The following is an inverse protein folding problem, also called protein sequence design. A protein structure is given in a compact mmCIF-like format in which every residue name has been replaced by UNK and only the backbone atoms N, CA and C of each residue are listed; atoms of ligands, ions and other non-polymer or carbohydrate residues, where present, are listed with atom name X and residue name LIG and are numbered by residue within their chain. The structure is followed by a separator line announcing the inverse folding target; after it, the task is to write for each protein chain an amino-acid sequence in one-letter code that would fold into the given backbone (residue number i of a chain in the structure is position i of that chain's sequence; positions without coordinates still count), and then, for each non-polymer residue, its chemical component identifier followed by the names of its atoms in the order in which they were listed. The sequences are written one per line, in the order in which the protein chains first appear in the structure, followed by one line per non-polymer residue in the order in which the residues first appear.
data_IF_796998809616
#
_entry.id   IF_796998809616
#
_cell.length_a   1.000
_cell.length_b   1.000
_cell.length_c   1.000
_cell.angle_alpha   90.00
_cell.angle_beta   90.00
_cell.angle_gamma   90.00
#
_symmetry.space_group_name_H-M   'P 1'
#
loop_
_entity.id
_entity.type
_entity.pdbx_description
1 polymer ?
#
# COMPACT_ATOMS: atom_id res chain seq x y z
N UNK A 1 -10.62 -26.25 13.63
CA UNK A 1 -9.44 -25.77 12.85
C UNK A 1 -10.53 -25.27 11.61
N UNK A 2 -11.42 -24.19 11.61
CA UNK A 2 -12.31 -23.51 11.09
C UNK A 2 -11.54 -23.35 9.77
N UNK A 3 -11.76 -23.76 8.09
CA UNK A 3 -11.63 -23.89 6.74
C UNK A 3 -11.09 -22.30 6.47
N UNK A 4 -9.73 -22.02 6.35
CA UNK A 4 -8.95 -21.47 5.38
C UNK A 4 -9.75 -20.96 3.90
N UNK A 5 -10.38 -21.81 3.49
CA UNK A 5 -10.58 -22.13 1.79
C UNK A 5 -11.66 -20.76 1.47
N UNK A 6 -10.97 -19.81 0.68
CA UNK A 6 -11.13 -18.56 0.22
C UNK A 6 -10.57 -17.76 0.37
N UNK A 7 -9.83 -17.00 1.42
CA UNK A 7 -9.13 -15.55 1.09
C UNK A 7 -8.27 -15.66 0.76
N UNK A 8 -8.30 -15.15 -0.36
CA UNK A 8 -6.72 -14.58 -0.91
C UNK A 8 -6.68 -12.94 -1.31
N UNK A 9 -5.89 -12.31 -0.53
CA UNK A 9 -5.66 -10.73 -0.20
C UNK A 9 -4.22 -10.79 -0.85
N UNK A 10 -3.66 -9.84 -1.55
CA UNK A 10 -2.45 -9.98 -2.88
C UNK A 10 -1.87 -9.20 -2.63
N UNK A 11 -0.95 -8.91 -3.66
CA UNK A 11 -0.09 -7.53 -3.70
C UNK A 11 -1.20 -6.68 -4.41
N UNK A 12 -2.51 -6.63 -4.33
CA UNK A 12 -3.72 -5.92 -4.32
C UNK A 12 -3.86 -5.22 -3.34
N UNK A 13 -3.62 -3.80 -3.42
CA UNK A 13 -4.16 -2.98 -2.41
C UNK A 13 -5.27 -3.78 -1.64
N UNK A 14 -6.26 -4.11 -2.30
CA UNK A 14 -7.38 -4.17 -1.99
C UNK A 14 -7.60 -5.26 -0.27
N UNK A 15 -6.46 -5.85 0.18
CA UNK A 15 -6.85 -6.45 1.43
C UNK A 15 -7.01 -5.12 2.55
N UNK A 16 -6.02 -4.05 2.28
CA UNK A 16 -5.77 -3.28 3.49
C UNK A 16 -7.28 -1.97 2.48
N UNK A 17 -7.06 -1.46 1.53
CA UNK A 17 -7.70 -0.59 1.16
C UNK A 17 -8.97 -1.44 -0.28
N UNK A 18 -10.01 -1.17 0.26
CA UNK A 18 -11.09 -2.33 -0.75
C UNK A 18 -10.89 -1.52 -2.31
N UNK A 19 -10.60 0.00 -2.33
CA UNK A 19 -10.82 0.47 -3.30
C UNK A 19 -10.08 0.58 -3.99
N UNK A 20 -9.60 0.25 -5.84
CA UNK A 20 -8.69 0.73 -6.49
C UNK A 20 -8.19 -0.90 -7.31
N UNK A 21 -7.07 -0.71 -8.39
CA UNK A 21 -7.02 -1.29 -8.89
C UNK A 21 -5.05 -1.77 -8.61
N UNK A 22 -4.81 -2.48 -8.74
CA UNK A 22 -3.47 -3.09 -8.54
C UNK A 22 -2.29 -2.35 -9.23
N UNK A 23 -1.11 -2.15 -9.00
CA UNK A 23 -0.35 -1.65 -10.16
C UNK A 23 0.14 -3.05 -10.94
N UNK A 24 0.24 -4.25 -10.62
CA UNK A 24 0.32 -5.35 -11.36
C UNK A 24 -0.50 -5.94 -12.18
N UNK A 25 -1.77 -5.22 -11.66
CA UNK A 25 -3.05 -6.11 -12.68
C UNK A 25 -3.00 -4.99 -13.67
N UNK A 26 -2.53 -3.73 -13.75
CA UNK A 26 -2.43 -2.81 -14.89
C UNK A 26 -1.31 -2.83 -15.22
N UNK A 27 -0.17 -3.18 -15.02
CA UNK A 27 1.01 -3.10 -15.38
C UNK A 27 1.50 -4.71 -15.11
N UNK A 28 1.71 -5.24 -15.93
CA UNK A 28 2.19 -7.07 -15.32
C UNK A 28 3.59 -6.62 -16.35
N UNK A 29 3.65 -6.16 -17.26
CA UNK A 29 4.96 -5.88 -17.91
C UNK A 29 5.98 -5.55 -17.37
N UNK A 30 5.87 -4.91 -16.12
CA UNK A 30 6.64 -4.27 -15.27
C UNK A 30 7.48 -5.07 -14.60
N UNK A 31 7.22 -6.69 -14.25
CA UNK A 31 8.11 -7.57 -13.94
C UNK A 31 8.95 -8.23 -14.88
N UNK A 32 8.91 -8.45 -16.13
CA UNK A 32 9.70 -8.38 -17.27
C UNK A 32 10.94 -7.68 -17.12
N UNK A 33 10.17 -5.70 -17.20
CA UNK A 33 11.14 -5.36 -17.06
C UNK A 33 11.88 -5.22 -16.14
N UNK A 34 11.77 -5.47 -15.28
CA UNK A 34 12.59 -6.09 -14.02
C UNK A 34 13.45 -7.12 -14.06
N UNK A 35 12.97 -8.07 -15.15
CA UNK A 35 13.91 -9.21 -14.94
C UNK A 35 14.79 -9.06 -15.75
N UNK A 36 14.43 -8.06 -16.87
CA UNK A 36 15.51 -7.64 -17.92
C UNK A 36 16.62 -6.95 -17.31
N UNK A 37 16.31 -6.07 -16.12
CA UNK A 37 17.21 -4.97 -15.52
C UNK A 37 17.92 -6.15 -14.67
N UNK A 38 17.77 -7.20 -13.78
CA UNK A 38 18.14 -7.45 -13.39
C UNK A 38 19.42 -8.78 -14.28
N UNK A 39 18.56 -9.45 -15.53
CA UNK A 39 19.84 -10.05 -16.25
C UNK A 39 20.67 -9.28 -16.92
N UNK A 40 20.51 -8.18 -17.13
CA UNK A 40 21.65 -7.59 -17.73
C UNK A 40 22.81 -7.14 -16.97
N UNK A 41 21.99 -6.92 -15.94
CA UNK A 41 23.23 -6.60 -14.22
C UNK A 41 23.82 -7.87 -13.73
N UNK A 42 23.31 -9.21 -13.93
CA UNK A 42 23.88 -9.93 -13.83
C UNK A 42 25.05 -10.75 -14.87
N UNK A 43 24.48 -10.50 -16.01
CA UNK A 43 25.42 -11.17 -17.52
C UNK A 43 26.79 -9.74 -17.78
N UNK A 44 27.95 -10.85 -17.55
CA UNK A 44 29.61 -10.01 -18.03
C UNK A 44 28.74 -9.64 -19.51
N UNK A 45 29.58 -8.21 -19.31
CA UNK A 45 29.59 -7.63 -21.39
C UNK A 45 29.24 -6.23 -20.75
N UNK A 46 29.55 -5.48 -22.02
CA UNK A 46 29.40 -4.14 -21.80
C UNK A 46 27.96 -3.20 -21.54
N UNK A 47 26.98 -3.77 -21.42
CA UNK A 47 25.63 -3.25 -20.84
C UNK A 47 25.81 -3.54 -19.15
N UNK A 48 26.43 -4.28 -18.56
CA UNK A 48 26.46 -4.12 -17.35
C UNK A 48 26.67 -3.27 -16.35
N UNK A 49 27.42 -2.25 -16.36
CA UNK A 49 27.72 -1.39 -15.54
C UNK A 49 26.18 -0.62 -15.63
N UNK A 50 26.18 0.23 -16.89
CA UNK A 50 24.77 0.57 -17.26
C UNK A 50 23.49 0.27 -16.42
N UNK A 51 23.60 -1.07 -16.57
CA UNK A 51 22.22 -1.51 -15.71
C UNK A 51 22.68 -1.60 -14.21
N UNK A 52 23.06 -1.75 -13.61
CA UNK A 52 24.22 -1.20 -12.39
C UNK A 52 23.46 -0.13 -12.03
N UNK A 53 24.19 0.96 -12.73
CA UNK A 53 23.91 2.38 -12.74
C UNK A 53 22.30 2.80 -12.71
N UNK A 54 21.51 2.24 -13.51
CA UNK A 54 20.21 2.81 -13.72
C UNK A 54 19.56 1.86 -12.98
N UNK A 55 19.47 0.57 -12.69
CA UNK A 55 18.73 0.20 -11.13
C UNK A 55 19.29 0.80 -10.18
N UNK A 56 20.50 1.17 -9.55
CA UNK A 56 20.71 1.87 -8.33
C UNK A 56 19.64 3.26 -8.37
N UNK A 57 19.71 4.13 -9.68
CA UNK A 57 19.16 4.98 -9.67
C UNK A 57 17.91 4.91 -9.24
N UNK A 58 17.17 3.89 -9.88
CA UNK A 58 15.90 3.82 -9.93
C UNK A 58 15.67 3.14 -8.46
N UNK A 59 16.30 2.62 -7.92
CA UNK A 59 16.58 2.13 -6.23
C UNK A 59 16.39 2.89 -5.58
N UNK A 60 16.89 4.58 -5.36
CA UNK A 60 17.23 5.58 -4.58
C UNK A 60 16.29 6.24 -4.96
N UNK A 61 15.80 6.19 -6.39
CA UNK A 61 14.29 7.15 -6.63
C UNK A 61 13.51 6.21 -5.80
N UNK A 62 13.04 5.66 -5.92
CA UNK A 62 12.29 4.49 -5.10
C UNK A 62 11.62 4.53 -3.92
N UNK A 63 12.93 4.16 -3.62
CA UNK A 63 13.58 5.02 -1.72
C UNK A 63 13.01 6.34 -1.49
N UNK A 64 13.16 7.46 -2.56
CA UNK A 64 13.02 8.45 -1.96
C UNK A 64 11.54 8.73 -1.68
N UNK A 65 10.54 8.04 -2.99
CA UNK A 65 9.12 7.69 -3.28
C UNK A 65 8.55 7.11 -1.64
N UNK A 66 9.34 6.14 -1.01
CA UNK A 66 8.84 5.78 0.07
C UNK A 66 8.31 6.66 1.34
N UNK A 67 9.09 7.87 1.29
CA UNK A 67 9.11 8.71 2.41
C UNK A 67 7.51 9.19 2.21
N UNK A 68 6.65 9.15 1.16
CA UNK A 68 5.12 9.74 1.22
C UNK A 68 4.30 8.79 1.53
N UNK A 69 3.65 9.28 2.37
CA UNK A 69 2.92 8.72 2.92
C UNK A 69 1.77 7.80 2.69
N UNK A 70 1.29 8.34 1.08
CA UNK A 70 0.26 7.66 0.38
C UNK A 70 1.02 6.37 -0.24
N UNK A 71 2.45 6.12 0.20
CA UNK A 71 3.14 5.09 -0.50
C UNK A 71 3.63 4.01 1.15
N UNK A 72 2.61 3.91 2.06
CA UNK A 72 2.45 3.05 3.13
C UNK A 72 3.00 1.52 2.57
N UNK A 73 2.93 0.35 3.06
CA UNK A 73 2.59 -0.68 2.67
C UNK A 73 1.84 -1.38 1.36
N UNK A 74 0.27 -1.27 1.94
CA UNK A 74 -0.66 -1.01 1.02
C UNK A 74 -0.58 0.04 -0.23
N UNK A 75 -0.37 1.17 0.22
CA UNK A 75 -0.21 1.78 -0.79
C UNK A 75 1.21 2.20 -2.44
N UNK A 76 1.83 1.28 -1.99
CA UNK A 76 2.61 1.34 -2.59
C UNK A 76 2.46 0.54 -4.07
N UNK A 77 1.41 -0.22 -3.70
CA UNK A 77 0.98 -1.13 -4.89
C UNK A 77 -0.38 -0.82 -5.30
N UNK A 78 -1.22 0.25 -5.22
CA UNK A 78 -2.15 0.71 -6.07
C UNK A 78 -2.07 1.38 -7.26
N UNK A 79 -2.30 1.34 -8.33
CA UNK A 79 -2.88 2.16 -9.50
C UNK A 79 -2.59 3.09 -9.03
N UNK A 80 -3.30 4.05 -8.48
CA UNK A 80 -3.64 5.28 -8.31
C UNK A 80 -2.21 6.45 -7.45
N UNK A 81 -1.76 5.53 -7.49
CA UNK A 81 -0.15 5.95 -6.88
C UNK A 81 0.96 5.55 -8.07
N UNK A 82 0.49 5.87 -9.04
CA UNK A 82 1.63 5.50 -10.02
C UNK A 82 2.20 6.45 -10.66
N UNK A 83 1.96 7.65 -10.35
CA UNK A 83 2.06 8.83 -10.67
C UNK A 83 3.41 9.16 -10.14
N UNK A 84 3.06 8.42 -8.79
CA UNK A 84 4.83 8.78 -8.24
C UNK A 84 6.26 8.06 -8.93
N UNK A 85 5.57 7.25 -9.47
CA UNK A 85 6.58 6.04 -10.38
C UNK A 85 6.81 6.14 -11.59
N UNK A 86 5.41 6.90 -12.66
CA UNK A 86 5.44 6.78 -13.86
C UNK A 86 6.52 6.95 -14.92
N UNK A 87 7.90 8.12 -14.42
CA UNK A 87 9.29 7.76 -14.73
C UNK A 87 10.21 6.81 -14.57
N UNK A 88 9.06 6.15 -13.77
CA UNK A 88 10.78 4.18 -14.26
C UNK A 88 9.90 4.08 -15.31
N UNK A 89 9.03 3.96 -15.62
CA UNK A 89 8.56 3.28 -16.97
C UNK A 89 9.36 3.19 -17.85
N UNK A 90 9.56 3.84 -18.72
CA UNK A 90 10.61 4.55 -19.84
C UNK A 90 12.05 3.30 -19.40
N UNK A 91 12.48 2.95 -18.24
CA UNK A 91 13.45 2.29 -17.98
C UNK A 91 13.06 0.60 -18.02
N UNK A 92 12.11 0.41 -17.35
CA UNK A 92 11.05 -0.91 -17.09
C UNK A 92 11.02 -1.40 -19.05
N UNK A 93 10.66 -0.71 -19.58
CA UNK A 93 10.10 -0.25 -20.73
C UNK A 93 11.28 -0.90 -22.04
N UNK A 94 12.64 -0.44 -21.84
CA UNK A 94 13.61 -0.47 -22.12
C UNK A 94 14.30 -2.02 -21.92
N UNK A 95 14.14 -2.20 -20.52
CA UNK A 95 15.00 -3.57 -19.94
C UNK A 95 13.72 -4.54 -20.32
N UNK A 96 12.80 -4.24 -20.62
CA UNK A 96 11.68 -5.54 -21.47
C UNK A 96 12.32 -5.69 -22.44
N UNK A 97 12.59 -4.93 -23.50
CA UNK A 97 13.02 -5.09 -25.12
C UNK A 97 13.90 -6.14 -24.75
N UNK A 98 15.34 -5.62 -24.13
CA UNK A 98 16.72 -6.34 -24.38
C UNK A 98 16.45 -7.43 -23.56
N UNK A 99 15.28 -7.58 -22.68
CA UNK A 99 15.29 -9.31 -21.61
C UNK A 99 14.63 -9.96 -22.59
N UNK A 100 13.79 -9.82 -23.72
CA UNK A 100 12.96 -10.17 -25.05
C UNK A 100 13.95 -10.86 -26.15
N UNK A 101 15.13 -9.53 -26.17
CA UNK A 101 16.63 -9.68 -27.26
C UNK A 101 17.45 -10.61 -26.86
N UNK A 102 17.56 -10.59 -25.27
CA UNK A 102 18.88 -11.59 -24.67
C UNK A 102 18.74 -12.88 -24.14
N UNK A 103 17.16 -12.86 -23.96
CA UNK A 103 17.19 -13.98 -22.94
C UNK A 103 17.11 -15.63 -23.53
N UNK A 104 17.36 -15.52 -25.18
CA UNK A 104 17.56 -16.79 -26.10
C UNK A 104 18.67 -17.32 -25.56
N UNK A 105 19.69 -16.27 -25.42
CA UNK A 105 20.91 -16.67 -25.54
C UNK A 105 21.58 -17.49 -24.04
N UNK A 106 20.43 -17.10 -22.77
CA UNK A 106 20.91 -17.63 -21.65
C UNK A 106 19.22 -18.09 -20.85
N UNK A 107 18.11 -18.56 -21.50
CA UNK A 107 17.28 -19.36 -21.13
C UNK A 107 16.77 -19.67 -19.92
N UNK A 108 17.88 -20.50 -18.93
CA UNK A 108 17.84 -20.76 -17.96
C UNK A 108 18.00 -19.74 -17.11
N UNK A 109 19.16 -18.77 -16.70
CA UNK A 109 18.90 -17.96 -16.18
C UNK A 109 17.78 -16.62 -16.29
N UNK A 110 17.40 -16.46 -17.50
CA UNK A 110 16.75 -15.48 -17.72
C UNK A 110 15.04 -15.83 -16.96
N UNK A 111 14.40 -17.41 -16.99
CA UNK A 111 13.71 -18.40 -16.50
C UNK A 111 13.82 -17.63 -15.14
N UNK A 112 15.15 -18.43 -14.47
CA UNK A 112 15.13 -18.31 -13.12
C UNK A 112 14.95 -17.19 -12.46
N UNK A 113 14.64 -16.02 -13.13
CA UNK A 113 15.11 -14.45 -12.76
C UNK A 113 13.81 -14.02 -12.47
N UNK A 114 13.22 -14.37 -13.65
CA UNK A 114 11.39 -14.23 -13.64
C UNK A 114 10.73 -15.23 -12.86
N UNK A 115 11.01 -16.27 -12.37
CA UNK A 115 10.20 -17.34 -11.63
C UNK A 115 10.48 -16.53 -10.03
N UNK A 116 11.70 -16.03 -10.14
CA UNK A 116 12.62 -15.26 -8.59
C UNK A 116 11.36 -14.09 -8.53
N UNK A 117 11.06 -13.04 -9.26
CA UNK A 117 10.03 -12.23 -9.53
C UNK A 117 9.19 -12.36 -8.88
N UNK A 118 8.54 -13.32 -9.96
CA UNK A 118 7.29 -13.61 -9.97
C UNK A 118 6.97 -14.10 -8.08
N UNK A 119 7.98 -14.98 -7.94
CA UNK A 119 7.36 -15.76 -6.56
C UNK A 119 7.89 -14.40 -5.09
N UNK A 120 8.20 -13.30 -6.28
CA UNK A 120 8.71 -12.45 -5.07
C UNK A 120 7.30 -11.62 -4.53
N UNK A 121 6.41 -11.62 -5.89
CA UNK A 121 4.67 -11.15 -5.50
C UNK A 121 3.69 -11.84 -4.77
N UNK A 122 4.40 -13.23 -4.31
CA UNK A 122 3.31 -13.46 -3.28
C UNK A 122 3.64 -13.68 -2.02
N UNK A 123 4.58 -13.26 -1.84
CA UNK A 123 4.89 -12.16 -0.36
C UNK A 123 3.56 -11.12 -0.32
N UNK A 124 3.14 -11.14 1.02
CA UNK A 124 1.72 -10.17 1.26
C UNK A 124 1.87 -9.65 2.91
N UNK A 125 1.28 -8.76 2.88
CA UNK A 125 0.76 -8.46 4.31
C UNK A 125 -0.61 -8.49 4.67
N UNK A 126 -1.27 -9.21 5.06
CA UNK A 126 -2.47 -9.66 5.52
C UNK A 126 -2.96 -9.05 6.73
N UNK A 127 -3.97 -8.37 6.82
CA UNK A 127 -4.90 -7.83 7.72
C UNK A 127 -5.59 -8.77 8.66
N UNK A 128 -5.50 -9.20 9.56
CA UNK A 128 -6.13 -9.97 10.35
C UNK A 128 -6.58 -9.43 12.20
N UNK A 129 -7.68 -9.62 11.95
CA UNK A 129 -8.87 -9.17 12.71
C UNK A 129 -8.18 -9.67 14.52
N UNK A 130 -7.98 -8.69 15.41
CA UNK A 130 -7.66 -8.45 16.88
C UNK A 130 -8.45 -7.91 17.52
N UNK A 131 -8.75 -8.37 18.73
CA UNK A 131 -9.61 -7.52 20.04
C UNK A 131 -8.92 -6.44 20.45
N UNK A 132 -9.72 -5.75 21.10
CA UNK A 132 -9.64 -4.72 22.24
C UNK A 132 -8.31 -4.61 22.92
N UNK A 133 -7.69 -5.91 23.28
CA UNK A 133 -6.47 -6.08 24.57
C UNK A 133 -5.07 -6.19 23.23
N UNK A 134 -5.14 -6.11 21.62
CA UNK A 134 -4.06 -6.66 20.91
C UNK A 134 -4.25 -5.06 20.38
N UNK A 135 -2.28 -4.53 19.53
CA UNK A 135 -2.44 -4.05 18.74
C UNK A 135 -3.07 -3.63 17.81
N UNK A 136 -3.18 -2.62 16.99
CA UNK A 136 -4.36 -2.68 15.86
C UNK A 136 -3.00 -1.57 14.56
N UNK A 137 -3.25 -2.59 13.55
CA UNK A 137 -2.55 -1.71 12.52
C UNK A 137 -3.44 -0.68 11.48
N UNK A 138 -4.52 -1.46 11.63
CA UNK A 138 -6.19 -0.96 11.30
C UNK A 138 -7.20 -0.64 11.90
N UNK A 139 -7.95 0.23 11.89
CA UNK A 139 -9.05 0.36 11.91
C UNK A 139 -10.08 1.20 11.10
N UNK A 140 -11.81 0.25 11.18
CA UNK A 140 -12.63 0.95 10.43
C UNK A 140 -13.52 1.45 11.14
N UNK A 141 -13.98 2.63 10.82
CA UNK A 141 -14.96 3.05 11.12
C UNK A 141 -16.22 3.50 10.02
N UNK A 142 -17.03 4.03 10.72
CA UNK A 142 -18.38 4.27 9.75
C UNK A 142 -18.21 5.48 9.34
N UNK A 143 -18.22 6.09 8.18
CA UNK A 143 -18.24 7.30 7.08
C UNK A 143 -19.00 8.49 8.29
N UNK A 144 -18.51 9.23 8.27
CA UNK A 144 -19.31 10.70 8.43
C UNK A 144 -20.01 11.25 7.07
N UNK A 145 -20.65 11.65 7.23
CA UNK A 145 -21.48 12.99 6.07
C UNK A 145 -20.68 14.02 5.71
N UNK A 146 -19.71 13.35 4.90
CA UNK A 146 -18.73 14.32 3.89
C UNK A 146 -18.19 13.80 3.50
N UNK A 147 -17.58 14.89 2.56
CA UNK A 147 -16.85 14.85 0.94
C UNK A 147 -15.78 13.36 1.20
N UNK A 148 -15.36 12.91 -0.18
CA UNK A 148 -13.75 12.56 -0.30
C UNK A 148 -12.71 13.70 0.53
N UNK A 149 -12.79 14.45 0.11
CA UNK A 149 -11.47 15.82 0.54
C UNK A 149 -11.52 16.19 2.20
N UNK A 150 -12.95 16.12 2.20
CA UNK A 150 -13.03 16.07 4.11
C UNK A 150 -12.46 15.56 4.74
N UNK A 151 -13.02 13.79 4.68
CA UNK A 151 -12.71 12.86 5.54
C UNK A 151 -11.18 12.27 4.84
N UNK A 152 -10.49 12.50 3.51
CA UNK A 152 -9.64 12.06 3.85
C UNK A 152 -8.28 13.04 4.36
N UNK A 153 -8.21 14.25 4.56
CA UNK A 153 -7.50 15.42 4.62
C UNK A 153 -7.82 16.05 6.10
N UNK A 154 -8.80 15.81 6.32
CA UNK A 154 -9.55 16.52 7.76
C UNK A 154 -8.91 16.50 8.83
N UNK A 155 -9.28 17.35 9.66
CA UNK A 155 -8.36 18.08 11.48
C UNK A 155 -8.61 16.45 12.43
N UNK A 156 -8.67 15.24 12.15
CA UNK A 156 -9.23 14.19 12.75
C UNK A 156 -8.02 13.83 13.80
N UNK A 157 -8.44 13.58 15.32
CA UNK A 157 -8.12 12.78 16.17
C UNK A 157 -8.15 11.35 16.63
N UNK A 158 -7.56 10.32 16.59
CA UNK A 158 -7.91 9.15 17.35
C UNK A 158 -7.60 9.11 18.90
N UNK A 159 -7.94 8.62 19.80
CA UNK A 159 -7.90 8.53 21.07
C UNK A 159 -7.94 7.10 21.14
N UNK A 160 -6.43 6.76 22.25
CA UNK A 160 -6.36 5.26 22.48
C UNK A 160 -5.90 5.25 24.17
N UNK A 161 -5.61 4.23 24.36
CA UNK A 161 -4.61 3.87 25.49
C UNK A 161 -3.15 4.50 25.66
N UNK A 162 -2.83 4.82 24.67
CA UNK A 162 -1.76 5.27 24.49
C UNK A 162 -1.35 7.04 24.06
N UNK A 163 -2.40 7.40 23.86
CA UNK A 163 -2.71 8.92 23.54
C UNK A 163 -3.13 8.85 22.67
N UNK A 164 -3.32 10.24 21.53
CA UNK A 164 -3.79 10.55 20.77
C UNK A 164 -3.12 10.78 19.75
N UNK A 165 -3.27 10.15 18.35
CA UNK A 165 -2.95 9.86 17.17
C UNK A 165 -3.49 10.90 16.24
N UNK A 166 -3.13 11.84 15.39
CA UNK A 166 -3.29 13.15 14.43
C UNK A 166 -3.62 12.44 13.09
N UNK A 167 -4.70 12.43 11.92
CA UNK A 167 -4.51 11.80 10.93
C UNK A 167 -4.12 12.95 9.93
N UNK A 168 -3.01 12.16 8.79
CA UNK A 168 -1.84 12.38 8.26
C UNK A 168 -0.38 12.78 8.87
N UNK A 169 -0.28 13.07 10.24
CA UNK A 169 0.84 12.51 11.11
C UNK A 169 1.16 11.50 11.56
N UNK A 170 0.32 11.07 12.20
CA UNK A 170 0.42 9.75 13.42
C UNK A 170 -0.75 8.64 12.76
N UNK A 171 -1.53 8.84 12.25
CA UNK A 171 -2.01 7.84 11.47
C UNK A 171 -2.90 8.65 9.76
N UNK A 172 -3.64 7.96 8.61
CA UNK A 172 -3.82 8.17 7.48
C UNK A 172 -5.33 7.60 7.68
N UNK A 173 -6.28 8.42 7.37
CA UNK A 173 -7.33 7.90 7.00
C UNK A 173 -8.16 8.17 5.71
N UNK A 174 -8.68 6.75 4.98
CA UNK A 174 -8.88 6.57 3.12
C UNK A 174 -10.32 6.52 3.61
N UNK A 175 -10.72 7.15 2.72
CA UNK A 175 -12.75 6.69 2.71
C UNK A 175 -12.52 5.55 1.72
N UNK A 176 -13.31 4.56 2.19
CA UNK A 176 -13.33 3.25 1.10
C UNK A 176 -14.85 3.44 0.48
N UNK A 177 -15.13 2.83 -0.21
CA UNK A 177 -16.54 2.42 -0.71
C UNK A 177 -17.71 2.18 0.58
N UNK A 178 -18.53 2.36 0.33
CA UNK A 178 -19.56 2.28 0.75
C UNK A 178 -19.85 3.59 2.03
N UNK A 179 -20.66 3.42 3.18
CA UNK A 179 -20.38 4.44 4.23
C UNK A 179 -19.04 4.01 5.72
N UNK A 180 -18.22 3.40 4.85
CA UNK A 180 -17.05 3.29 5.93
C UNK A 180 -16.50 4.16 5.32
N UNK A 181 -14.74 4.30 6.22
CA UNK A 181 -13.53 4.58 6.11
C UNK A 181 -12.56 3.98 7.10
N UNK A 182 -10.98 4.07 6.48
CA UNK A 182 -10.08 3.35 7.28
C UNK A 182 -9.26 4.28 8.25
N UNK A 183 -8.49 3.69 8.86
CA UNK A 183 -7.71 4.60 9.51
C UNK A 183 -6.43 3.75 9.95
N UNK A 184 -5.28 4.01 9.23
CA UNK A 184 -4.25 3.18 9.07
C UNK A 184 -3.47 3.67 9.90
N UNK A 185 -2.40 3.21 10.93
CA UNK A 185 -1.41 3.29 11.65
C UNK A 185 -0.02 4.27 10.89
N UNK A 186 0.68 5.22 11.25
CA UNK A 186 2.13 5.56 10.79
C UNK A 186 3.09 5.26 11.27
N UNK A 187 2.62 6.15 12.91
CA UNK A 187 4.02 5.97 13.78
C UNK A 187 3.93 4.97 14.40
N UNK A 188 2.71 5.05 15.01
CA UNK A 188 2.77 4.02 16.22
C UNK A 188 1.02 2.80 15.68
N UNK A 189 1.19 1.88 16.92
CA UNK A 189 -0.04 0.72 16.34
C UNK A 189 -1.01 1.61 17.47
N UNK A 190 -2.44 1.68 17.06
CA UNK A 190 -3.58 1.67 18.24
C UNK A 190 -3.35 0.76 19.33
N UNK A 191 -3.73 1.08 20.41
CA UNK A 191 -3.19 0.68 21.25
C UNK A 191 -5.03 0.05 22.25
N UNK A 192 -5.82 0.42 21.88
CA UNK A 192 -7.20 -0.16 22.22
C UNK A 192 -7.85 1.11 22.96
N UNK A 193 -8.79 0.70 22.86
CA UNK A 193 -9.72 1.51 23.50
C UNK A 193 -10.41 3.03 22.86
N UNK A 194 -10.35 2.50 21.13
CA UNK A 194 -10.30 4.15 20.31
C UNK A 194 -11.34 4.87 20.38
N UNK A 195 -11.20 5.96 20.06
CA UNK A 195 -12.40 7.13 19.68
C UNK A 195 -11.83 7.72 18.98
N UNK A 196 -12.22 7.84 17.22
CA UNK A 196 -12.33 8.49 16.72
C UNK A 196 -13.35 9.95 16.84
N UNK A 197 -12.57 11.07 16.73
CA UNK A 197 -13.00 12.48 16.53
C UNK A 197 -12.73 13.15 15.36
N UNK A 198 -13.79 14.04 14.88
CA UNK A 198 -13.43 15.08 13.70
C UNK A 198 -12.98 16.36 14.42
N UNK A 199 -12.91 16.09 15.64
CA UNK A 199 -12.98 17.98 15.70
C UNK A 199 -11.82 17.63 18.04
N UNK A 200 -10.53 16.59 17.51
CA UNK A 200 -10.19 16.63 18.88
C UNK A 200 -9.97 18.01 19.64
N UNK A 201 -10.65 18.27 20.66
CA UNK A 201 -10.27 19.99 21.18
C UNK A 201 -9.34 20.31 22.05
N UNK A 202 -8.54 19.32 22.58
CA UNK A 202 -7.37 18.84 23.01
C UNK A 202 -5.97 18.53 22.43
N UNK A 203 -5.95 17.96 21.25
CA UNK A 203 -5.04 17.87 20.57
C UNK A 203 -3.99 18.89 19.75
N UNK A 204 -2.95 19.21 20.35
CA UNK A 204 -1.66 20.42 19.53
C UNK A 204 -1.46 19.76 17.91
N UNK A 205 -2.22 20.70 17.00
CA UNK A 205 -1.28 20.17 15.75
C UNK A 205 0.10 20.59 16.42
N UNK A 206 1.12 20.03 15.23
CA UNK A 206 1.84 20.43 14.54
C UNK A 206 2.34 21.96 14.40
N UNK A 207 3.05 23.10 14.93
CA UNK A 207 3.17 24.51 14.34
C UNK A 207 3.69 24.01 12.72
N UNK A 208 4.39 23.38 12.13
CA UNK A 208 4.77 23.25 10.87
C UNK A 208 3.40 22.55 9.85
N UNK A 209 2.20 22.34 10.37
CA UNK A 209 1.07 21.71 9.81
C UNK A 209 0.78 22.76 8.52
N UNK A 210 1.32 22.50 7.05
CA UNK A 210 0.63 23.49 5.89
C UNK A 210 -0.69 23.92 6.26
N UNK A 211 -0.93 24.82 5.27
CA UNK A 211 -2.41 25.63 5.28
C UNK A 211 -3.20 24.95 4.79
N UNK A 212 -3.12 24.03 3.35
CA UNK A 212 -3.96 23.35 2.99
C UNK A 212 -4.50 22.71 4.40
N UNK A 213 -3.87 21.84 5.02
CA UNK A 213 -4.91 21.01 6.38
C UNK A 213 -5.23 21.89 7.14
N UNK A 214 -5.25 23.09 7.40
CA UNK A 214 -6.13 24.00 7.82
C UNK A 214 -7.12 24.66 7.38
N UNK A 215 -7.84 24.94 6.06
CA UNK A 215 -8.92 25.32 5.04
C UNK A 215 -9.44 23.81 5.15
N UNK A 216 -9.32 22.89 5.37
CA UNK A 216 -9.90 21.68 5.17
C UNK A 216 -11.07 21.57 5.65
N UNK A 217 -12.22 21.35 4.88
CA UNK A 217 -13.61 21.31 5.65
C UNK A 217 -14.08 20.60 6.68
N UNK A 218 -15.11 20.91 7.63
CA UNK A 218 -15.15 20.49 8.77
C UNK A 218 -16.04 18.82 8.44
N UNK A 219 -15.64 18.20 8.93
CA UNK A 219 -16.20 16.85 9.08
C UNK A 219 -17.19 16.76 10.03
N UNK A 220 -17.62 17.08 11.07
CA UNK A 220 -18.48 18.16 12.53
C UNK A 220 -18.12 17.47 13.18
N UNK A 221 -19.20 17.71 13.98
CA UNK A 221 -19.08 16.41 15.34
C UNK A 221 -18.78 15.24 15.47
N UNK A 222 -18.75 14.34 14.62
CA UNK A 222 -18.94 13.14 14.64
C UNK A 222 -17.79 12.05 15.47
N UNK A 223 -18.10 11.42 16.52
CA UNK A 223 -17.37 10.85 17.03
C UNK A 223 -17.96 9.25 17.11
N UNK A 224 -16.71 8.09 16.85
CA UNK A 224 -17.28 6.77 16.58
C UNK A 224 -16.05 5.94 17.33
N UNK A 225 -16.40 4.49 17.51
CA UNK A 225 -15.95 3.64 18.34
C UNK A 225 -15.16 3.00 16.90
N UNK A 226 -14.64 2.19 16.47
CA UNK A 226 -14.16 1.39 15.36
C UNK A 226 -15.13 0.33 15.55
N UNK A 227 -15.37 0.26 14.28
CA UNK A 227 -16.16 -1.35 13.69
C UNK A 227 -15.36 -2.38 13.70
N UNK A 228 -14.28 -2.37 13.27
CA UNK A 228 -13.28 -3.60 13.56
C UNK A 228 -11.49 -3.00 13.61
N UNK A 229 -10.80 -3.90 14.08
CA UNK A 229 -9.42 -3.92 14.28
C UNK A 229 -8.76 -4.55 13.91
N UNK A 230 -7.54 -4.48 12.90
CA UNK A 230 -6.71 -5.69 12.69
C UNK A 230 -5.14 -5.02 12.94
N UNK A 231 -4.67 -6.38 12.55
CA UNK A 231 -3.29 -5.97 13.07
C UNK A 231 -2.47 -6.70 11.83
N UNK A 232 -0.98 -6.66 11.58
CA UNK A 232 -0.27 -6.91 9.98
C UNK A 232 0.21 -7.98 10.49
N UNK A 233 -0.41 -9.46 9.48
CA UNK A 233 0.73 -10.44 9.65
C UNK A 233 1.44 -10.43 7.96
N UNK A 234 2.62 -11.48 7.85
CA UNK A 234 2.74 -11.76 6.60
C UNK A 234 2.34 -13.24 6.36
N UNK A 235 2.27 -12.96 4.48
CA UNK A 235 1.32 -14.65 4.27
C UNK A 235 2.33 -14.86 3.13
N UNK A 236 1.92 -15.96 2.44
CA UNK A 236 2.03 -16.49 1.18
C UNK A 236 0.82 -16.77 0.40
N UNK A 237 0.45 -16.33 -0.82
CA UNK A 237 -0.14 -16.51 -1.60
C UNK A 237 -0.33 -15.89 -3.36
N UNK A 238 -1.15 -16.70 -4.08
CA UNK A 238 -1.14 -16.22 -5.55
C UNK A 238 -1.50 -15.59 -5.92
N UNK A 239 -1.04 -14.27 -6.43
CA UNK A 239 -1.91 -12.96 -6.75
C UNK A 239 -2.95 -12.38 -7.61
N UNK A 240 -3.59 -12.50 -7.68
CA UNK A 240 -5.02 -12.26 -8.11
C UNK A 240 -4.69 -11.17 -9.30
N UNK A 241 -3.59 -10.69 -9.45
CA UNK A 241 -3.00 -10.10 -11.16
C UNK A 241 -2.83 -11.04 -12.06
N UNK A 242 -2.22 -12.27 -11.40
CA UNK A 242 -2.55 -13.70 -12.55
C UNK A 242 -3.79 -14.08 -12.61
N UNK A 243 -4.70 -13.61 -12.22
CA UNK A 243 -6.04 -14.14 -12.94
C UNK A 243 -6.18 -15.56 -12.42
N UNK A 244 -5.46 -16.19 -11.73
CA UNK A 244 -5.77 -17.72 -11.57
C UNK A 244 -6.16 -17.88 -10.26
N UNK A 245 -6.79 -16.53 -9.53
CA UNK A 245 -7.71 -16.87 -8.40
C UNK A 245 -8.07 -15.45 -8.65
N UNK A 246 -9.53 -14.97 -8.23
CA UNK A 246 -10.61 -13.94 -7.93
C UNK A 246 -9.80 -13.01 -6.69
N UNK A 247 -9.70 -11.93 -7.34
CA UNK A 247 -9.10 -10.83 -6.34
C UNK A 247 -10.38 -10.92 -5.37
N UNK A 248 -10.28 -11.01 -3.94
CA UNK A 248 -11.34 -10.84 -3.02
C UNK A 248 -10.83 -9.45 -2.11
N UNK A 249 -11.97 -8.76 -1.88
CA UNK A 249 -11.67 -7.42 -0.43
C UNK A 249 -12.14 -8.43 0.85
N UNK A 250 -10.69 -7.77 1.27
CA UNK A 250 -11.03 -8.66 3.17
C UNK A 250 -11.87 -8.06 3.71
N UNK A 251 -12.16 -6.76 3.66
CA UNK A 251 -13.46 -5.59 4.24
C UNK A 251 -14.64 -5.74 3.69
N UNK A 252 -15.27 -6.89 3.90
CA UNK A 252 -16.46 -7.13 3.42
C UNK A 252 -17.88 -5.75 3.84
N UNK A 253 -18.57 -5.13 3.53
CA UNK A 253 -19.85 -4.33 3.57
C UNK A 253 -20.64 -5.02 5.30
N UNK A 254 -20.14 -6.22 5.73
CA UNK A 254 -21.12 -7.32 6.11
C UNK A 254 -21.40 -6.56 7.85
#
# INVERSE_FOLDING_TARGET
MAGLEGLCPDADPGAWFPDGEGLLHACPWLILGAAGLVFEAVRPGGQQWAAICIGLALLVYGGTMLAYVDLLPSGLWRFNNVHYFKWMFPAFALFLLLFLRDVRHAPVTGAAITIVLVLATFIRALPVEVGSDAPARMLVFAKPQADFRAVYFGRSAIEDRAGASRNVFDYHQVPVSGQRFVAVALKRDFAGQERWSARSSGTEWPRTTPDFYRDVPDIGAATGTPLHRYAASVGFGVPCWTRLVGCQTMITDR
#
